data_IF_343414864505
#
_entry.id   IF_343414864505
#
_cell.length_a   1.000
_cell.length_b   1.000
_cell.length_c   1.000
_cell.angle_alpha   90.00
_cell.angle_beta   90.00
_cell.angle_gamma   90.00
#
_symmetry.space_group_name_H-M   'P 1'
#
loop_
_entity.id
_entity.type
_entity.pdbx_description
1 polymer ?
#
# COMPACT_ATOMS: atom_id res chain seq x y z
N UNK A 1 8.10 0.58 0.01
CA UNK A 1 7.50 -0.54 -0.72
C UNK A 1 7.72 -1.27 -1.26
N UNK A 2 7.52 -2.59 -1.05
CA UNK A 2 7.59 -3.62 -2.27
C UNK A 2 6.12 -4.02 -2.49
N UNK A 3 6.08 -5.12 -3.84
CA UNK A 3 5.29 -5.67 -3.92
C UNK A 3 4.05 -6.19 -3.39
N UNK A 4 3.01 -6.43 -2.94
CA UNK A 4 2.40 -7.15 -2.57
C UNK A 4 2.76 -9.14 -2.88
N UNK A 5 2.80 -9.71 -2.08
CA UNK A 5 3.13 -11.05 -2.97
C UNK A 5 1.93 -11.67 -3.22
N UNK A 6 1.67 -11.73 -4.50
CA UNK A 6 0.14 -12.02 -5.15
C UNK A 6 0.25 -13.25 -5.61
N UNK A 7 1.31 -13.86 -5.42
CA UNK A 7 1.71 -16.12 -4.99
C UNK A 7 0.69 -16.71 -3.89
N UNK A 8 0.55 -15.78 -3.23
CA UNK A 8 -0.21 -16.52 -1.68
C UNK A 8 -1.88 -15.90 -2.03
N UNK A 9 -2.78 -17.51 -2.16
CA UNK A 9 -3.87 -16.86 -1.98
C UNK A 9 -4.53 -16.44 -0.52
N UNK A 10 -4.31 -15.02 -0.19
CA UNK A 10 -4.82 -14.60 1.35
C UNK A 10 -6.19 -14.80 1.52
N UNK A 11 -7.17 -14.81 0.67
CA UNK A 11 -8.64 -15.44 0.65
C UNK A 11 -8.60 -16.55 1.72
N UNK A 12 -7.76 -17.53 1.28
CA UNK A 12 -7.52 -18.98 1.76
C UNK A 12 -6.74 -19.60 2.74
N UNK A 13 -5.99 -18.28 3.53
CA UNK A 13 -4.72 -19.06 4.34
C UNK A 13 -6.12 -19.06 5.86
N UNK A 14 -5.04 -20.44 6.48
CA UNK A 14 -5.10 -20.97 7.80
C UNK A 14 -5.22 -19.83 8.34
N UNK A 15 -5.62 -20.24 9.84
CA UNK A 15 -5.33 -19.04 11.25
C UNK A 15 -4.31 -18.79 11.19
N UNK A 16 -3.22 -19.92 11.44
CA UNK A 16 -1.91 -20.35 11.58
C UNK A 16 -0.93 -19.86 10.66
N UNK A 17 -1.34 -19.30 9.51
CA UNK A 17 -0.67 -18.92 8.16
C UNK A 17 0.53 -17.65 8.82
N UNK A 18 1.76 -18.09 8.27
CA UNK A 18 3.15 -17.28 8.95
C UNK A 18 2.75 -16.02 7.70
N UNK A 19 2.55 -14.87 7.84
CA UNK A 19 2.18 -13.66 6.87
C UNK A 19 3.31 -12.26 7.33
N UNK A 20 4.70 -12.97 7.70
CA UNK A 20 5.61 -12.02 7.90
C UNK A 20 6.59 -11.33 6.25
N UNK A 21 6.08 -12.50 5.76
CA UNK A 21 6.87 -12.09 4.48
C UNK A 21 5.62 -11.37 3.35
N UNK A 22 4.16 -11.42 3.75
CA UNK A 22 3.27 -11.29 3.08
C UNK A 22 2.98 -9.85 2.44
N UNK A 23 3.67 -8.96 3.31
CA UNK A 23 3.73 -7.51 2.94
C UNK A 23 5.41 -6.33 3.63
N UNK A 24 5.51 -5.97 3.44
CA UNK A 24 6.63 -4.40 4.03
C UNK A 24 6.49 -5.05 5.18
N UNK A 25 7.83 -4.65 6.45
CA UNK A 25 7.49 -4.98 7.59
C UNK A 25 6.92 -4.10 8.29
N UNK A 26 6.64 -2.34 7.99
CA UNK A 26 6.52 -1.65 8.30
C UNK A 26 4.56 -1.84 7.87
N UNK A 27 4.29 -2.56 7.38
CA UNK A 27 2.96 -2.85 7.47
C UNK A 27 2.54 -3.79 8.49
N UNK A 28 3.08 -4.93 8.15
CA UNK A 28 3.05 -6.58 8.78
C UNK A 28 3.32 -6.35 10.48
N UNK A 29 3.65 -5.05 10.90
CA UNK A 29 4.24 -5.19 12.02
C UNK A 29 3.19 -4.61 13.19
N UNK A 30 2.08 -3.60 12.07
CA UNK A 30 0.53 -2.87 12.67
C UNK A 30 0.12 -4.15 12.88
N UNK A 31 0.03 -5.60 12.62
CA UNK A 31 -0.96 -6.52 13.07
C UNK A 31 -0.02 -7.61 13.61
N UNK A 32 1.50 -7.30 13.95
CA UNK A 32 2.12 -8.07 15.13
C UNK A 32 2.68 -9.51 14.11
N UNK A 33 2.75 -9.10 12.65
CA UNK A 33 3.82 -10.09 12.38
C UNK A 33 5.14 -9.10 11.83
N UNK A 34 5.90 -9.31 12.93
CA UNK A 34 7.59 -8.92 12.69
C UNK A 34 8.27 -9.95 13.43
N UNK A 35 9.79 -9.78 13.16
CA UNK A 35 10.89 -10.28 13.07
C UNK A 35 11.66 -9.72 14.01
N UNK A 36 12.15 -10.33 14.89
CA UNK A 36 13.54 -9.93 16.12
C UNK A 36 14.65 -9.32 14.97
N UNK A 37 14.47 -9.91 13.55
CA UNK A 37 15.68 -8.79 13.26
C UNK A 37 15.04 -7.22 12.44
N UNK A 38 14.00 -6.76 12.80
CA UNK A 38 13.38 -5.39 12.37
C UNK A 38 13.75 -4.64 13.75
N UNK A 39 14.40 -4.84 14.69
CA UNK A 39 14.61 -4.03 16.29
C UNK A 39 15.85 -3.16 15.83
N UNK A 40 16.50 -3.43 14.15
CA UNK A 40 17.55 -2.75 14.08
C UNK A 40 17.68 -1.80 13.65
N UNK A 41 16.72 -0.45 13.29
CA UNK A 41 16.72 0.95 13.19
C UNK A 41 15.48 1.41 13.55
N UNK A 42 14.26 0.91 13.90
CA UNK A 42 13.20 2.10 13.97
C UNK A 42 12.04 1.43 15.50
N UNK A 43 12.45 0.28 16.14
CA UNK A 43 11.11 -0.38 16.90
C UNK A 43 9.82 -0.77 16.89
N UNK A 44 10.01 -1.12 15.34
CA UNK A 44 8.78 -2.08 14.46
C UNK A 44 7.99 -2.80 15.52
N UNK A 45 8.42 -3.70 15.91
CA UNK A 45 8.66 -4.75 16.92
C UNK A 45 7.16 -4.22 18.20
N UNK A 46 7.13 -2.68 17.82
CA UNK A 46 6.06 -2.21 19.51
C UNK A 46 5.17 -1.53 18.81
N UNK A 47 4.97 -1.82 17.26
CA UNK A 47 3.98 -1.37 16.16
C UNK A 47 3.01 -1.65 16.33
N UNK A 48 2.55 -3.03 16.93
CA UNK A 48 1.55 -3.77 16.61
C UNK A 48 -0.09 -2.78 17.52
N UNK A 49 -1.19 -2.34 16.91
CA UNK A 49 -2.00 -1.97 17.12
C UNK A 49 -3.26 -2.36 16.44
N UNK A 50 -3.41 -3.49 15.36
CA UNK A 50 -4.56 -4.39 15.54
C UNK A 50 -4.18 -5.79 15.62
N UNK A 51 -5.31 -6.43 15.56
CA UNK A 51 -5.57 -7.83 15.71
C UNK A 51 -4.58 -8.47 14.50
N UNK A 52 -3.84 -9.74 15.00
CA UNK A 52 -3.13 -10.76 14.10
C UNK A 52 -4.36 -11.62 12.98
N UNK A 53 -5.55 -11.26 13.35
CA UNK A 53 -6.93 -11.95 12.91
C UNK A 53 -7.07 -10.95 11.76
N UNK A 54 -7.00 -9.95 11.35
CA UNK A 54 -7.42 -8.80 11.12
C UNK A 54 -6.21 -8.76 9.34
N UNK A 55 -5.51 -9.35 9.32
CA UNK A 55 -4.38 -9.44 8.31
C UNK A 55 -4.61 -10.07 7.10
N UNK A 56 -4.75 -10.99 7.21
CA UNK A 56 -5.37 -12.39 6.31
C UNK A 56 -5.87 -11.56 5.48
N UNK A 57 -7.48 -10.88 5.79
CA UNK A 57 -8.36 -10.44 5.56
C UNK A 57 -8.53 -9.40 5.26
N UNK A 58 -7.52 -8.10 5.40
CA UNK A 58 -6.94 -7.35 4.42
C UNK A 58 -6.38 -7.39 3.60
N UNK A 59 -5.74 -8.27 3.43
CA UNK A 59 -4.47 -8.69 1.99
C UNK A 59 -5.45 -8.85 1.38
N UNK A 60 -6.49 -9.95 1.80
CA UNK A 60 -7.35 -10.46 0.43
C UNK A 60 -8.11 -9.55 -0.51
N UNK A 61 -8.23 -8.62 0.26
CA UNK A 61 -9.42 -7.62 -0.13
C UNK A 61 -8.29 -6.59 -0.91
N UNK A 62 -7.34 -6.40 -0.50
CA UNK A 62 -6.15 -5.80 -1.22
C UNK A 62 -5.99 -6.45 -2.51
N UNK A 63 -5.77 -7.66 -2.33
CA UNK A 63 -5.30 -8.92 -3.33
C UNK A 63 -6.74 -9.00 -4.64
N UNK A 64 -8.17 -8.73 -4.17
CA UNK A 64 -8.83 -8.88 -4.73
C UNK A 64 -8.48 -7.52 -5.87
N UNK A 65 -8.89 -6.61 -5.75
CA UNK A 65 -8.61 -5.55 -6.18
C UNK A 65 -7.57 -5.45 -7.16
N UNK A 66 -6.07 -5.79 -6.94
CA UNK A 66 -5.14 -6.55 -7.43
C UNK A 66 -5.37 -7.33 -9.05
N UNK A 67 -6.00 -8.14 -8.87
CA UNK A 67 -6.37 -9.21 -9.92
C UNK A 67 -7.03 -8.62 -10.57
N UNK A 68 -8.37 -7.79 -9.98
CA UNK A 68 -9.28 -7.24 -11.27
C UNK A 68 -9.09 -5.71 -11.91
N UNK A 69 -7.33 -5.82 -11.56
CA UNK A 69 -6.67 -5.01 -12.38
C UNK A 69 -6.87 -3.12 -11.60
N UNK A 70 -7.64 -3.11 -10.52
CA UNK A 70 -7.78 -2.11 -10.36
C UNK A 70 -6.63 -1.62 -9.07
N UNK A 71 -7.15 -0.33 -8.35
CA UNK A 71 -5.82 0.51 -7.48
C UNK A 71 -6.04 -1.00 -5.83
N UNK A 72 -5.12 -0.85 -5.13
CA UNK A 72 -5.00 -1.36 -3.89
C UNK A 72 -5.81 -0.74 -2.68
N UNK A 73 -6.74 -1.00 -3.19
CA UNK A 73 -7.77 0.26 -1.72
C UNK A 73 -9.26 -0.58 -1.19
N UNK A 74 -8.80 -1.02 0.28
CA UNK A 74 -9.71 -1.61 1.22
C UNK A 74 -9.91 -0.51 2.25
N UNK A 75 -11.58 -0.77 3.24
CA UNK A 75 -11.93 -0.58 3.80
C UNK A 75 -12.39 -1.04 4.73
N UNK A 76 -11.50 -1.05 6.00
CA UNK A 76 -12.19 -2.58 7.20
C UNK A 76 -11.96 -1.36 8.68
N UNK A 77 -12.84 -1.66 9.75
CA UNK A 77 -13.10 -1.38 10.57
C UNK A 77 -12.33 -2.57 11.42
N UNK A 78 -11.15 -1.73 12.55
CA UNK A 78 -10.46 -2.46 13.33
C UNK A 78 -10.72 -2.02 14.38
N UNK A 79 -11.12 -3.06 15.33
CA UNK A 79 -10.81 -2.95 16.94
C UNK A 79 -8.87 -2.33 17.56
N UNK A 80 -8.88 -1.56 17.99
CA UNK A 80 -7.45 -0.44 17.98
C UNK A 80 -7.49 -1.67 19.17
N UNK A 81 -5.85 -1.87 19.45
CA UNK A 81 -5.34 -2.77 20.44
C UNK A 81 -4.79 -1.73 21.14
N UNK A 82 -4.82 -1.33 22.61
CA UNK A 82 -3.54 -0.78 23.34
C UNK A 82 -2.21 -0.80 23.44
N UNK A 83 -1.48 0.17 23.10
CA UNK A 83 -0.12 0.40 22.71
C UNK A 83 0.81 1.56 23.41
N UNK A 84 1.09 1.07 24.69
CA UNK A 84 1.48 1.63 25.73
C UNK A 84 2.82 2.50 25.56
N UNK A 85 3.90 2.09 24.33
CA UNK A 85 4.77 2.58 23.98
C UNK A 85 4.41 3.97 23.37
N UNK A 86 3.51 3.50 22.57
CA UNK A 86 3.04 4.62 21.75
C UNK A 86 2.38 5.44 22.41
N UNK A 87 1.70 5.50 23.75
CA UNK A 87 0.85 5.47 23.87
C UNK A 87 -1.05 5.60 23.82
N UNK A 88 -0.81 5.31 22.93
CA UNK A 88 -2.90 4.75 22.11
C UNK A 88 -3.56 3.77 23.03
N UNK A 89 -4.67 4.14 24.05
CA UNK A 89 -5.07 3.71 25.04
C UNK A 89 -6.06 2.18 24.30
N UNK A 90 -6.25 1.97 22.78
CA UNK A 90 -6.92 0.74 22.80
C UNK A 90 -8.36 1.24 23.09
N UNK A 91 -9.37 0.02 23.05
CA UNK A 91 -10.52 -0.11 23.16
C UNK A 91 -11.60 0.76 22.60
N UNK A 92 -11.21 1.64 21.16
CA UNK A 92 -12.08 1.63 20.67
C UNK A 92 -12.05 1.39 18.96
N UNK A 93 -12.80 1.59 17.74
CA UNK A 93 -13.13 0.89 16.84
C UNK A 93 -12.56 2.64 15.63
N UNK A 94 -11.60 1.90 14.61
CA UNK A 94 -11.42 2.97 13.96
C UNK A 94 -11.87 2.30 12.62
N UNK A 95 -12.55 2.94 11.43
CA UNK A 95 -12.76 2.54 10.13
C UNK A 95 -11.60 3.11 9.49
N UNK A 96 -11.23 2.49 8.43
CA UNK A 96 -9.66 2.72 7.68
C UNK A 96 -9.82 2.30 6.49
N UNK A 97 -9.31 3.63 5.60
CA UNK A 97 -9.16 2.88 4.15
C UNK A 97 -7.73 2.89 4.13
N UNK A 98 -7.41 1.78 3.60
CA UNK A 98 -6.13 1.16 3.30
C UNK A 98 -5.83 1.69 1.72
N UNK A 99 -4.82 2.28 1.65
CA UNK A 99 -4.20 2.63 0.07
C UNK A 99 -3.02 2.11 0.12
N UNK A 100 -3.16 1.31 -0.73
CA UNK A 100 -1.29 0.08 -1.21
C UNK A 100 -0.81 0.34 -2.23
N UNK A 101 0.32 1.28 -2.18
CA UNK A 101 0.94 1.47 -3.72
C UNK A 101 1.23 0.34 -3.79
N UNK A 102 0.64 0.12 -5.18
CA UNK A 102 1.33 -1.41 -6.20
C UNK A 102 0.36 -1.10 -7.52
N UNK A 103 1.36 -1.48 -8.64
CA UNK A 103 0.70 -1.63 -10.32
C UNK A 103 -0.47 -1.77 -10.36
N UNK A 104 -1.33 -0.87 -11.08
CA UNK A 104 -2.70 -0.54 -11.58
C UNK A 104 -2.69 -1.14 -12.81
N UNK A 105 -3.29 -2.08 -13.68
CA UNK A 105 -3.21 -2.51 -15.00
C UNK A 105 -4.20 -1.49 -15.34
N UNK A 106 -5.62 -1.30 -14.99
CA UNK A 106 -6.32 -0.49 -15.54
C UNK A 106 -6.21 1.11 -15.82
N UNK A 107 -4.68 1.70 -14.90
CA UNK A 107 -4.58 2.55 -15.19
C UNK A 107 -3.37 2.71 -16.64
N UNK A 108 -2.62 1.80 -15.82
CA UNK A 108 -1.72 1.84 -16.85
C UNK A 108 -2.11 1.54 -18.22
N UNK A 109 -3.03 0.58 -18.54
CA UNK A 109 -3.41 0.70 -19.93
C UNK A 109 -4.37 1.78 -20.59
N UNK A 110 -4.43 2.92 -19.57
CA UNK A 110 -5.02 3.95 -20.10
C UNK A 110 -3.72 5.37 -20.41
N UNK A 111 -2.42 4.44 -19.72
CA UNK A 111 -1.78 5.86 -20.58
C UNK A 111 -1.28 5.91 -21.88
N UNK A 112 -0.85 7.33 -22.32
CA UNK A 112 0.20 6.76 -23.28
C UNK A 112 0.52 5.80 -24.21
N UNK A 113 0.57 5.26 -25.20
CA UNK A 113 0.94 4.19 -25.76
C UNK A 113 2.80 3.93 -25.62
N UNK A 114 3.53 5.75 -25.74
CA UNK A 114 4.78 5.83 -25.71
C UNK A 114 5.13 5.48 -24.01
N UNK A 115 4.55 6.01 -22.99
CA UNK A 115 4.47 5.78 -21.72
C UNK A 115 4.42 4.08 -21.27
N UNK A 116 3.30 3.79 -21.56
CA UNK A 116 3.43 2.01 -21.63
C UNK A 116 4.29 1.23 -22.14
N UNK A 117 5.19 2.10 -23.34
CA UNK A 117 6.25 1.44 -23.83
C UNK A 117 7.66 1.55 -22.78
N UNK A 118 7.83 2.55 -22.44
CA UNK A 118 9.00 3.02 -21.40
C UNK A 118 8.80 2.23 -20.38
N UNK A 119 7.33 1.79 -19.31
CA UNK A 119 6.89 1.08 -18.73
C UNK A 119 7.17 -0.36 -18.20
N UNK A 120 6.95 -0.73 -19.87
CA UNK A 120 7.58 -2.33 -20.67
C UNK A 120 8.99 -2.59 -20.31
N UNK A 121 9.86 -1.61 -20.29
CA UNK A 121 11.40 -1.65 -20.14
C UNK A 121 11.61 -1.69 -19.01
N UNK A 122 10.66 -1.59 -17.82
CA UNK A 122 10.91 -2.69 -16.35
C UNK A 122 12.61 -1.52 -16.16
N UNK A 123 13.12 -1.97 -15.15
CA UNK A 123 14.06 -1.40 -14.62
C UNK A 123 15.36 -1.26 -15.98
N UNK A 124 15.24 -1.05 -16.55
CA UNK A 124 16.10 -0.52 -18.20
C UNK A 124 15.21 0.65 -18.31
N UNK A 125 14.25 1.18 -18.11
CA UNK A 125 13.66 2.21 -18.30
C UNK A 125 13.49 3.51 -17.47
N UNK A 126 13.13 4.97 -18.13
CA UNK A 126 13.28 5.86 -17.37
C UNK A 126 12.32 5.81 -15.43
N UNK A 127 11.51 4.65 -15.94
CA UNK A 127 10.29 4.60 -14.94
C UNK A 127 10.81 3.36 -13.84
N UNK A 128 12.29 3.07 -14.22
CA UNK A 128 12.94 2.06 -12.80
C UNK A 128 12.33 2.23 -11.60
N UNK A 129 11.95 0.54 -11.26
CA UNK A 129 11.10 0.37 -9.94
C UNK A 129 9.84 1.18 -9.83
N UNK A 130 9.07 1.43 -10.65
CA UNK A 130 7.49 2.34 -9.89
C UNK A 130 6.85 0.94 -10.31
N UNK A 131 5.67 1.13 -9.48
CA UNK A 131 5.31 2.72 -8.47
C UNK A 131 6.22 2.24 -7.05
N UNK A 132 6.92 1.86 -6.95
CA UNK A 132 7.95 1.63 -5.84
C UNK A 132 9.55 2.26 -6.28
N UNK A 133 9.46 3.63 -6.13
CA UNK A 133 10.68 4.42 -6.60
C UNK A 133 11.66 4.47 -5.38
N UNK A 134 12.84 3.92 -5.21
CA UNK A 134 13.83 4.37 -4.19
C UNK A 134 13.66 5.59 -3.66
N UNK A 135 14.01 5.13 -2.08
CA UNK A 135 13.65 6.52 -1.05
C UNK A 135 15.33 7.00 -1.71
N UNK A 136 16.32 6.30 -1.64
CA UNK A 136 17.64 6.61 -1.80
C UNK A 136 17.94 6.37 -3.17
N UNK A 137 19.19 7.02 -3.53
CA UNK A 137 19.56 6.66 -5.11
C UNK A 137 18.64 6.28 -6.13
N UNK A 138 17.49 6.78 -6.50
CA UNK A 138 17.06 6.17 -7.37
C UNK A 138 17.25 6.36 -8.83
N UNK A 139 17.67 8.14 -8.69
CA UNK A 139 18.23 8.67 -9.88
C UNK A 139 19.86 9.55 -9.69
N UNK A 140 20.94 8.87 -9.42
CA UNK A 140 22.36 9.16 -8.87
C UNK A 140 22.98 10.22 -9.95
N UNK A 141 23.65 10.85 -9.41
CA UNK A 141 24.59 10.72 -8.18
C UNK A 141 23.58 11.47 -6.76
N UNK A 142 22.73 12.14 -7.14
CA UNK A 142 21.56 12.54 -6.34
C UNK A 142 20.75 11.40 -5.12
N UNK A 143 21.16 11.83 -3.94
CA UNK A 143 20.91 10.73 -2.64
C UNK A 143 19.07 10.69 -2.54
N UNK A 144 18.50 12.17 -3.12
CA UNK A 144 17.14 11.80 -2.94
C UNK A 144 16.01 12.54 -4.05
N UNK A 145 16.76 11.76 -5.20
CA UNK A 145 15.81 12.22 -6.50
C UNK A 145 15.09 11.71 -7.24
N UNK A 146 13.69 12.55 -7.55
CA UNK A 146 13.18 12.07 -8.46
C UNK A 146 13.14 12.84 -9.76
N UNK A 147 13.26 12.39 -11.30
CA UNK A 147 12.72 13.37 -11.97
C UNK A 147 11.22 13.61 -12.30
N UNK A 148 10.69 14.71 -12.95
CA UNK A 148 9.52 14.85 -13.22
C UNK A 148 8.74 14.07 -13.44
N UNK A 149 8.97 13.36 -14.88
CA UNK A 149 8.11 12.59 -15.49
C UNK A 149 7.74 11.56 -14.57
N UNK A 150 8.68 10.77 -13.21
CA UNK A 150 8.62 10.09 -12.44
C UNK A 150 7.71 10.24 -11.71
N UNK A 151 7.87 11.60 -10.87
CA UNK A 151 6.50 12.07 -9.80
C UNK A 151 5.59 12.67 -10.56
N UNK A 152 5.13 12.72 -11.73
CA UNK A 152 3.99 12.84 -12.60
C UNK A 152 3.32 11.63 -12.80
N UNK A 153 3.67 10.64 -12.93
CA UNK A 153 3.53 9.36 -13.39
C UNK A 153 3.00 8.44 -12.16
N UNK A 154 3.38 9.15 -11.07
CA UNK A 154 2.99 8.26 -9.81
C UNK A 154 1.80 9.61 -8.96
N UNK A 155 2.01 10.77 -9.18
CA UNK A 155 1.08 11.55 -8.72
C UNK A 155 -0.39 10.97 -9.79
N UNK A 156 -0.18 10.71 -10.84
CA UNK A 156 -1.05 10.92 -12.04
C UNK A 156 -2.06 9.27 -11.27
N UNK A 157 -1.04 8.30 -11.19
CA UNK A 157 -1.55 6.90 -10.35
C UNK A 157 -2.48 7.26 -8.57
N UNK A 158 -1.89 8.31 -8.08
CA UNK A 158 -2.62 8.38 -6.96
C UNK A 158 -4.01 9.48 -7.52
N UNK A 159 -4.25 10.10 -8.08
CA UNK A 159 -5.15 10.81 -8.17
C UNK A 159 -6.33 9.42 -8.92
N UNK A 160 -5.67 8.83 -9.76
CA UNK A 160 -6.72 8.00 -10.39
C UNK A 160 -7.37 7.13 -9.55
N UNK A 161 -6.46 6.74 -8.10
CA UNK A 161 -6.60 5.67 -7.49
C UNK A 161 -7.28 6.12 -6.21
N UNK A 162 -7.82 7.91 -5.93
CA UNK A 162 -8.64 8.74 -5.30
C UNK A 162 -10.09 8.79 -6.00
N UNK A 163 -9.82 9.11 -7.49
CA UNK A 163 -11.24 9.00 -8.50
C UNK A 163 -11.61 7.36 -8.76
N UNK A 164 -11.24 6.32 -8.89
CA UNK A 164 -11.75 5.35 -8.91
C UNK A 164 -13.05 4.82 -7.82
N UNK A 165 -12.04 5.12 -6.76
CA UNK A 165 -12.86 4.98 -5.18
C UNK A 165 -13.17 6.12 -4.72
N UNK A 166 -13.88 7.07 -5.57
CA UNK A 166 -14.36 8.76 -4.83
C UNK A 166 -15.73 7.86 -3.89
N UNK A 167 -16.50 7.25 -4.62
CA UNK A 167 -17.51 7.20 -3.43
C UNK A 167 -17.32 6.60 -2.28
N UNK A 168 -15.95 5.82 -1.99
CA UNK A 168 -15.44 5.12 -0.65
C UNK A 168 -15.27 6.00 0.43
N UNK A 169 -13.99 7.54 -0.50
CA UNK A 169 -13.77 8.40 0.24
C UNK A 169 -14.27 9.52 0.36
N UNK A 170 -15.73 9.70 -0.63
CA UNK A 170 -16.48 10.51 -0.27
C UNK A 170 -17.10 10.03 0.81
N UNK A 171 -17.73 8.72 1.18
CA UNK A 171 -18.18 8.37 2.36
C UNK A 171 -17.64 8.97 4.02
N UNK A 172 -16.40 8.05 3.52
CA UNK A 172 -15.32 8.56 4.63
C UNK A 172 -15.19 9.60 5.19
N UNK A 173 -14.71 10.92 4.13
CA UNK A 173 -13.86 11.73 4.66
C UNK A 173 -15.28 13.18 3.81
N UNK A 174 -16.12 13.18 3.57
CA UNK A 174 -17.13 13.99 3.44
C UNK A 174 -16.64 14.76 2.04
N UNK A 175 -17.76 13.94 0.95
CA UNK A 175 -17.13 15.23 -0.11
C UNK A 175 -18.20 16.36 -0.31
N UNK A 176 -17.71 17.77 0.01
CA UNK A 176 -18.60 18.81 -0.72
C UNK A 176 -18.78 18.80 -2.04
N UNK A 177 -19.81 18.65 -2.70
CA UNK A 177 -20.03 18.95 -4.00
C UNK A 177 -19.69 20.59 -4.39
N UNK A 178 -18.41 20.37 -5.22
CA UNK A 178 -18.42 22.30 -5.34
C UNK A 178 -19.37 22.06 -6.72
N UNK A 179 -19.95 22.89 -6.58
CA UNK A 179 -20.56 23.61 -6.89
C UNK A 179 -19.54 24.50 -8.48
N UNK A 180 -19.24 24.08 -9.45
CA UNK A 180 -18.49 24.80 -10.78
C UNK A 180 -18.95 25.69 -11.38
#
# INVERSE_FOLDING_TARGET
AEPLNLTTNFCDVGPDADLTSAATVDFSCLFGYCTDGDQLSFSYVRDQVFSKGDFAPLLCQLQTELLAGRSAVASMTHQILANTWWGISGDFQAEIIWVYNAKVAKFEERLPSETQAELARGDQGPFAYYPFYKTLFQNPPQSSNLHANQVNLLAAQAEYTILEHRDLFCKTFTCHEGTA
#
